data_IF_432365744615
#
_entry.id   IF_432365744615
#
_cell.length_a   1.000
_cell.length_b   1.000
_cell.length_c   1.000
_cell.angle_alpha   90.00
_cell.angle_beta   90.00
_cell.angle_gamma   90.00
#
_symmetry.space_group_name_H-M   'P 1'
#
loop_
_entity.id
_entity.type
_entity.pdbx_description
1 polymer ?
#
# COMPACT_ATOMS: atom_id res chain seq x y z
N UNK A 1 -7.50 9.22 9.99
CA UNK A 1 -8.39 9.28 9.11
C UNK A 1 -9.60 9.89 9.07
N UNK A 2 -9.99 10.27 8.44
CA UNK A 2 -12.03 11.27 8.99
C UNK A 2 -12.96 10.69 7.70
N UNK A 3 -13.87 10.14 7.90
CA UNK A 3 -14.69 9.92 6.89
C UNK A 3 -15.51 10.62 7.13
N UNK A 4 -16.27 11.21 6.30
CA UNK A 4 -17.81 11.93 5.48
C UNK A 4 -18.62 11.15 4.71
N UNK A 5 -19.79 11.98 5.16
CA UNK A 5 -20.90 11.11 4.43
C UNK A 5 -21.61 12.66 3.91
N UNK A 6 -21.89 12.60 3.07
CA UNK A 6 -22.79 14.04 2.50
C UNK A 6 -22.22 15.57 3.47
N UNK A 7 -20.96 15.34 3.14
CA UNK A 7 -20.08 16.71 3.86
C UNK A 7 -20.43 16.21 5.69
N UNK A 8 -21.28 15.73 6.28
CA UNK A 8 -21.02 14.81 7.63
C UNK A 8 -20.20 14.19 8.51
N UNK A 9 -19.45 14.23 8.76
CA UNK A 9 -18.54 13.08 9.95
C UNK A 9 -19.24 11.93 10.45
N UNK A 10 -18.74 10.68 9.63
CA UNK A 10 -19.13 9.83 10.09
C UNK A 10 -18.26 8.95 11.09
N UNK A 11 -16.72 8.87 10.88
CA UNK A 11 -16.22 8.78 11.41
C UNK A 11 -14.83 9.41 11.47
N UNK A 12 -13.73 8.96 12.76
CA UNK A 12 -12.50 9.86 12.70
C UNK A 12 -11.95 9.09 13.47
N UNK A 13 -10.58 8.69 13.43
CA UNK A 13 -9.47 8.14 13.65
C UNK A 13 -8.31 8.76 14.16
N UNK A 14 -7.45 8.77 14.95
CA UNK A 14 -6.71 9.89 15.48
C UNK A 14 -5.62 9.02 16.13
N UNK A 15 -4.57 9.52 16.26
CA UNK A 15 -3.83 9.36 17.08
C UNK A 15 -2.01 8.94 16.71
N UNK A 16 -1.20 7.85 17.55
CA UNK A 16 0.57 8.13 16.70
C UNK A 16 0.70 6.66 17.44
N UNK A 17 1.53 6.21 15.90
CA UNK A 17 2.63 4.34 16.32
C UNK A 17 3.72 4.89 16.78
N UNK A 18 4.23 3.73 17.16
CA UNK A 18 5.72 3.62 17.16
C UNK A 18 6.09 2.22 17.07
N UNK A 19 7.45 1.83 16.58
CA UNK A 19 8.29 0.55 17.46
C UNK A 19 9.23 0.65 17.83
N UNK A 20 9.26 0.53 18.62
CA UNK A 20 10.44 0.32 19.79
C UNK A 20 11.91 0.00 19.33
N UNK A 21 12.05 -0.60 18.15
CA UNK A 21 13.27 -0.54 17.57
C UNK A 21 13.15 -1.84 16.33
N UNK A 22 13.94 -2.04 15.41
CA UNK A 22 13.84 -2.71 14.43
C UNK A 22 13.32 -4.08 14.95
N UNK A 23 12.55 -4.72 14.31
CA UNK A 23 12.14 -6.15 14.55
C UNK A 23 11.62 -6.36 15.85
N UNK A 24 11.67 -5.62 16.46
CA UNK A 24 10.83 -5.71 17.86
C UNK A 24 9.59 -4.94 17.88
N UNK A 25 8.44 -5.24 18.83
CA UNK A 25 7.24 -5.05 18.90
C UNK A 25 7.05 -2.92 19.43
N UNK A 26 5.81 -2.82 18.89
CA UNK A 26 5.12 -1.24 18.34
C UNK A 26 3.88 -1.15 20.13
N UNK A 27 3.79 -0.05 19.66
CA UNK A 27 2.65 0.71 20.53
C UNK A 27 1.72 1.84 19.72
N UNK A 28 0.26 2.08 19.56
CA UNK A 28 -0.55 2.70 19.06
C UNK A 28 -1.21 3.50 19.96
N UNK A 29 -1.16 5.17 19.80
CA UNK A 29 -1.84 6.03 21.19
C UNK A 29 -2.65 6.46 20.38
N UNK A 30 -4.61 5.68 20.07
CA UNK A 30 -5.23 6.44 19.73
C UNK A 30 -5.60 7.86 20.73
N UNK A 31 -5.57 9.17 19.80
CA UNK A 31 -6.15 10.22 20.11
C UNK A 31 -7.90 10.67 20.12
N UNK A 32 -8.23 9.50 18.78
CA UNK A 32 -9.57 9.50 18.91
C UNK A 32 -9.89 8.34 18.37
N UNK A 33 -10.41 7.02 18.76
CA UNK A 33 -11.16 7.53 20.15
C UNK A 33 -10.51 7.48 21.02
N UNK A 34 -10.09 8.39 22.31
CA UNK A 34 -10.09 8.42 23.01
C UNK A 34 -9.82 7.76 24.15
N UNK A 35 -8.14 7.19 24.26
CA UNK A 35 -8.17 6.26 25.43
C UNK A 35 -8.04 4.89 24.93
N UNK A 36 -7.87 4.87 23.85
CA UNK A 36 -8.01 3.45 22.97
C UNK A 36 -6.54 3.13 22.55
N UNK A 37 -5.85 2.07 23.02
CA UNK A 37 -4.36 2.06 22.70
C UNK A 37 -4.64 0.43 21.98
N UNK A 38 -3.46 -0.11 20.91
CA UNK A 38 -2.86 -0.71 20.55
C UNK A 38 -1.22 -1.18 20.57
N UNK A 39 -0.90 -2.72 21.24
CA UNK A 39 0.27 -3.08 20.82
C UNK A 39 0.40 -4.16 19.69
N UNK A 40 1.28 -3.30 18.85
CA UNK A 40 1.56 -3.74 17.88
C UNK A 40 3.03 -4.67 18.25
N UNK A 41 2.70 -6.63 17.32
CA UNK A 41 3.66 -7.41 17.35
C UNK A 41 5.16 -7.01 17.24
N UNK A 42 6.06 -8.02 17.27
CA UNK A 42 7.43 -7.65 16.97
C UNK A 42 7.08 -8.18 15.36
N UNK A 43 8.28 -6.71 14.55
CA UNK A 43 8.15 -7.29 13.05
C UNK A 43 6.68 -6.56 12.44
N UNK A 44 5.71 -6.14 13.05
CA UNK A 44 5.19 -5.38 12.47
C UNK A 44 5.55 -3.85 11.78
N UNK A 45 5.22 -3.71 10.61
CA UNK A 45 5.70 -2.28 9.48
C UNK A 45 5.01 -1.77 9.22
N UNK A 46 5.13 -0.54 9.34
CA UNK A 46 4.00 0.96 8.56
C UNK A 46 4.13 0.92 6.77
N UNK A 47 3.17 1.63 6.39
CA UNK A 47 3.29 1.83 5.26
C UNK A 47 3.93 2.23 4.41
N UNK A 48 4.64 3.22 4.66
CA UNK A 48 6.33 3.76 3.94
C UNK A 48 6.97 2.56 3.89
N UNK A 49 7.47 1.97 5.00
CA UNK A 49 8.63 0.82 5.38
C UNK A 49 8.21 -0.26 4.65
N UNK A 50 6.77 -0.88 4.54
CA UNK A 50 6.47 -1.90 3.78
C UNK A 50 6.61 -1.61 2.24
N UNK A 51 6.19 -0.47 2.08
CA UNK A 51 6.73 0.20 0.36
C UNK A 51 7.94 -0.27 0.04
N UNK A 52 9.23 0.34 0.81
CA UNK A 52 9.95 -0.01 0.82
C UNK A 52 10.40 -1.30 0.58
N UNK A 53 10.20 -2.19 1.27
CA UNK A 53 10.64 -3.68 1.49
C UNK A 53 9.97 -3.97 -0.18
N UNK A 54 8.57 -3.97 -0.53
CA UNK A 54 8.12 -4.48 -1.41
C UNK A 54 8.86 -4.19 -2.58
N UNK A 55 9.25 -2.78 -2.85
CA UNK A 55 10.44 -1.86 -4.20
C UNK A 55 11.92 -3.04 -4.11
N UNK A 56 12.33 -3.16 -2.65
CA UNK A 56 13.66 -4.13 -2.50
C UNK A 56 13.46 -5.60 -2.71
N UNK A 57 12.47 -6.03 -2.84
CA UNK A 57 12.26 -7.32 -2.41
C UNK A 57 11.70 -8.16 -3.85
N UNK A 58 10.98 -7.28 -4.89
CA UNK A 58 10.89 -7.60 -6.06
C UNK A 58 12.39 -7.36 -7.01
N UNK A 59 13.01 -6.12 -6.29
CA UNK A 59 14.68 -5.84 -7.13
C UNK A 59 15.50 -7.18 -7.06
N UNK A 60 15.60 -7.70 -5.63
CA UNK A 60 15.94 -8.78 -5.50
C UNK A 60 15.26 -9.70 -6.16
N UNK A 61 14.28 -9.93 -7.24
CA UNK A 61 13.77 -10.89 -7.22
C UNK A 61 13.09 -12.36 -6.52
N UNK A 62 12.23 -11.88 -5.01
CA UNK A 62 11.25 -12.29 -4.01
C UNK A 62 10.28 -12.59 -4.94
N UNK A 63 9.14 -13.46 -5.07
CA UNK A 63 7.88 -13.55 -5.76
C UNK A 63 6.63 -13.73 -4.60
N UNK A 64 6.81 -14.18 -2.86
CA UNK A 64 6.12 -14.22 -2.22
C UNK A 64 6.92 -13.88 -1.02
N UNK A 65 5.76 -13.65 0.05
CA UNK A 65 6.65 -13.07 1.37
C UNK A 65 5.34 -12.89 2.26
N UNK A 66 5.41 -12.78 3.47
CA UNK A 66 4.62 -12.67 4.56
C UNK A 66 4.54 -11.24 5.44
N UNK A 67 4.06 -10.10 5.88
CA UNK A 67 3.98 -8.93 6.82
C UNK A 67 3.05 -8.86 8.08
N UNK A 68 3.23 -8.65 9.09
CA UNK A 68 1.91 -7.41 9.38
C UNK A 68 2.34 -6.06 9.33
N UNK A 69 1.25 -5.57 9.05
CA UNK A 69 1.37 -3.98 8.61
C UNK A 69 -0.04 -3.17 9.64
N UNK A 70 0.66 -2.73 9.94
CA UNK A 70 -0.26 -1.64 10.60
C UNK A 70 -0.77 -0.41 9.74
N UNK A 71 -1.92 0.26 9.19
CA UNK A 71 -1.62 0.61 8.02
C UNK A 71 -2.62 2.43 8.54
N UNK A 72 -2.93 2.28 9.76
CA UNK A 72 -3.53 3.45 10.84
C UNK A 72 -5.08 4.07 9.69
N UNK A 73 -5.59 3.58 9.15
CA UNK A 73 -6.50 3.61 8.32
C UNK A 73 -7.74 3.47 9.22
N UNK A 74 -7.61 2.88 10.17
CA UNK A 74 -8.70 2.55 11.13
C UNK A 74 -8.20 2.09 12.85
N UNK A 75 -8.82 1.54 13.82
CA UNK A 75 -8.08 1.13 14.92
C UNK A 75 -8.41 -0.40 14.88
N UNK A 76 -8.87 -1.25 13.79
CA UNK A 76 -8.65 -2.56 13.42
C UNK A 76 -7.44 -2.62 12.51
N UNK A 77 -6.94 -1.46 11.73
CA UNK A 77 -5.74 -1.59 10.83
C UNK A 77 -4.58 -2.19 11.15
N UNK A 78 -4.52 -3.08 11.68
CA UNK A 78 -3.28 -4.20 12.00
C UNK A 78 -3.82 -5.52 11.67
N UNK A 79 -3.04 -5.65 9.72
CA UNK A 79 -3.40 -7.27 9.09
C UNK A 79 -2.08 -7.61 8.96
N UNK A 80 -2.26 -9.27 9.40
CA UNK A 80 -0.92 -10.08 8.15
C UNK A 80 -1.51 -10.00 6.62
N UNK A 81 -0.52 -9.81 5.94
CA UNK A 81 -0.61 -9.49 4.41
C UNK A 81 0.68 -10.59 3.91
N UNK A 82 -0.17 -11.41 2.86
CA UNK A 82 0.84 -12.07 2.39
C UNK A 82 0.46 -11.28 0.82
N UNK A 83 1.91 -11.28 0.44
CA UNK A 83 2.63 -10.79 -1.36
C UNK A 83 2.74 -11.55 -1.82
N UNK A 84 2.35 -11.35 -2.84
CA UNK A 84 2.83 -11.78 -4.84
C UNK A 84 3.42 -11.09 -5.13
N UNK A 85 4.38 -11.41 -5.70
CA UNK A 85 5.38 -10.52 -7.01
C UNK A 85 5.31 -11.37 -8.13
N UNK A 86 4.76 -10.65 -9.24
CA UNK A 86 4.97 -11.20 -10.68
C UNK A 86 6.18 -10.95 -11.25
N UNK A 87 6.45 -11.18 -12.36
CA UNK A 87 7.46 -11.17 -13.50
C UNK A 87 7.95 -9.92 -13.75
N UNK A 88 9.05 -9.53 -13.35
CA UNK A 88 9.40 -8.43 -14.18
C UNK A 88 9.46 -7.94 -15.24
N UNK A 89 8.38 -6.38 -15.29
CA UNK A 89 8.30 -5.74 -16.66
C UNK A 89 9.45 -5.19 -16.68
N UNK A 90 9.60 -5.15 -18.21
CA UNK A 90 10.98 -4.25 -18.54
C UNK A 90 10.23 -2.70 -18.43
N UNK A 91 11.27 -1.66 -18.65
CA UNK A 91 11.24 0.01 -18.77
C UNK A 91 10.47 0.30 -20.13
N UNK A 92 9.18 0.99 -20.28
CA UNK A 92 8.30 1.05 -21.48
C UNK A 92 7.67 -0.05 -22.01
N UNK A 93 7.16 -1.36 -21.74
CA UNK A 93 5.97 -2.03 -21.79
C UNK A 93 5.10 -1.80 -20.82
N UNK A 94 3.63 -2.34 -21.48
CA UNK A 94 2.83 -2.00 -20.76
C UNK A 94 2.02 -0.57 -20.22
N UNK A 95 3.06 0.46 -21.11
CA UNK A 95 2.94 1.48 -20.45
C UNK A 95 1.27 1.93 -20.74
N UNK A 96 0.44 2.69 -19.94
CA UNK A 96 -0.94 3.48 -19.90
C UNK A 96 -1.27 3.84 -21.49
N UNK A 97 -2.23 3.44 -22.08
CA UNK A 97 -2.80 3.85 -23.47
C UNK A 97 -2.29 5.68 -23.84
N UNK A 98 -2.62 6.33 -22.73
CA UNK A 98 -2.15 7.73 -22.75
C UNK A 98 -0.76 8.04 -23.43
N UNK A 99 -0.03 7.21 -22.33
CA UNK A 99 1.78 7.83 -23.17
C UNK A 99 1.85 7.14 -24.17
N UNK A 100 1.61 5.66 -24.91
CA UNK A 100 1.70 5.44 -26.14
C UNK A 100 0.86 6.14 -27.43
N UNK A 101 0.12 7.28 -26.75
CA UNK A 101 -0.36 8.12 -28.20
C UNK A 101 0.15 9.29 -27.78
N UNK A 102 1.63 9.17 -27.32
CA UNK A 102 2.56 10.77 -27.46
C UNK A 102 1.66 11.89 -26.47
N UNK A 103 0.77 11.22 -25.24
CA UNK A 103 0.35 12.20 -24.78
C UNK A 103 1.47 12.10 -23.30
N UNK A 104 2.35 12.34 -23.55
CA UNK A 104 3.78 11.85 -22.59
C UNK A 104 3.67 12.63 -21.07
N UNK A 105 2.73 14.09 -21.05
CA UNK A 105 3.19 15.03 -19.89
C UNK A 105 3.00 14.62 -18.97
N UNK A 106 1.24 13.76 -18.77
CA UNK A 106 0.97 12.87 -17.28
C UNK A 106 1.49 12.21 -16.92
N UNK A 107 2.22 11.08 -17.51
CA UNK A 107 3.26 9.98 -17.26
C UNK A 107 4.73 9.86 -17.56
N UNK A 108 5.12 11.03 -17.53
CA UNK A 108 6.81 11.21 -17.94
C UNK A 108 7.19 10.33 -16.88
N UNK A 109 6.85 10.78 -15.78
CA UNK A 109 7.78 9.81 -14.67
C UNK A 109 7.65 8.56 -14.70
N UNK A 110 6.70 7.91 -15.56
CA UNK A 110 6.95 6.10 -15.51
C UNK A 110 8.23 5.45 -16.19
N UNK A 111 8.57 6.23 -17.07
CA UNK A 111 9.06 6.51 -18.76
C UNK A 111 10.09 5.85 -17.87
N UNK A 112 11.34 4.84 -18.40
CA UNK A 112 12.33 4.71 -18.40
C UNK A 112 12.48 3.86 -16.93
N UNK A 113 11.67 3.23 -16.24
CA UNK A 113 10.88 2.43 -14.67
C UNK A 113 10.68 1.20 -15.13
N UNK A 114 11.73 0.14 -14.77
CA UNK A 114 10.51 -1.08 -14.95
C UNK A 114 9.68 -1.37 -13.64
N UNK A 115 8.93 -2.21 -13.19
CA UNK A 115 8.03 -2.78 -12.53
C UNK A 115 7.41 -3.91 -12.25
N UNK A 116 6.59 -4.21 -11.60
CA UNK A 116 5.74 -5.54 -11.28
C UNK A 116 4.71 -5.47 -11.15
N UNK A 117 4.11 -6.98 -12.00
CA UNK A 117 2.09 -6.74 -10.95
C UNK A 117 2.99 -7.42 -9.36
N UNK A 118 1.70 -6.53 -8.37
CA UNK A 118 2.02 -6.96 -7.28
C UNK A 118 0.86 -7.06 -7.10
N UNK A 119 0.39 -8.13 -5.97
CA UNK A 119 -0.60 -8.68 -5.18
C UNK A 119 -0.56 -7.98 -3.94
N UNK A 120 -1.37 -7.63 -2.95
CA UNK A 120 -1.45 -8.01 -0.99
C UNK A 120 -2.76 -8.69 -1.03
N UNK A 121 -3.03 -9.28 -0.10
CA UNK A 121 -3.98 -10.09 0.69
C UNK A 121 -3.95 -10.16 2.19
N UNK A 122 -4.99 -8.83 2.41
CA UNK A 122 -5.17 -8.47 3.50
C UNK A 122 -5.86 -9.29 4.67
N UNK A 123 -5.52 -9.87 5.77
CA UNK A 123 -6.14 -10.99 6.46
C UNK A 123 -6.54 -10.50 7.98
N UNK A 124 -7.71 -10.83 8.34
CA UNK A 124 -7.77 -10.57 9.89
C UNK A 124 -7.04 -10.95 11.16
N UNK A 125 -6.62 -10.29 11.93
CA UNK A 125 -5.25 -10.21 12.53
C UNK A 125 -6.09 -11.70 13.63
N UNK A 126 -7.03 -11.68 14.41
CA UNK A 126 -7.63 -12.65 15.27
C UNK A 126 -8.76 -13.90 14.29
N UNK A 127 -8.38 -14.08 13.33
CA UNK A 127 -9.15 -15.27 12.68
C UNK A 127 -8.17 -15.77 11.78
N UNK A 128 -8.75 -17.23 11.89
CA UNK A 128 -7.87 -18.27 10.91
C UNK A 128 -8.70 -18.91 10.31
N UNK A 129 -9.47 -17.43 9.29
CA UNK A 129 -9.85 -17.52 7.58
C UNK A 129 -8.81 -17.54 7.23
N UNK A 130 -8.95 -18.90 6.19
CA UNK A 130 -8.05 -18.91 5.04
C UNK A 130 -8.62 -17.42 3.54
N UNK A 131 -9.82 -16.90 4.03
CA UNK A 131 -10.08 -15.75 2.87
C UNK A 131 -9.54 -14.44 3.93
N UNK A 132 -8.79 -13.81 2.16
CA UNK A 132 -8.80 -12.39 3.06
C UNK A 132 -10.07 -11.46 3.15
N UNK A 133 -9.80 -9.93 3.84
CA UNK A 133 -10.98 -9.55 4.31
C UNK A 133 -10.98 -8.50 2.81
N UNK A 134 -9.65 -7.86 2.21
CA UNK A 134 -9.47 -7.36 1.29
C UNK A 134 -8.24 -7.61 0.65
N UNK A 135 -7.78 -7.55 -0.60
CA UNK A 135 -7.16 -7.61 -1.64
C UNK A 135 -6.61 -6.26 -2.60
N UNK A 136 -5.93 -6.43 -2.65
CA UNK A 136 -5.06 -4.84 -3.54
C UNK A 136 -4.42 -5.75 -4.53
N UNK A 137 -4.64 -5.50 -6.12
CA UNK A 137 -3.26 -5.48 -7.39
C UNK A 137 -3.45 -4.27 -7.56
N UNK A 138 -1.86 -4.28 -8.19
CA UNK A 138 -1.36 -3.06 -8.91
C UNK A 138 -0.22 -3.11 -9.47
N UNK A 139 0.44 -2.64 -10.44
CA UNK A 139 1.34 -2.45 -10.48
C UNK A 139 2.57 -1.58 -10.28
N UNK A 140 3.44 -2.20 -9.70
CA UNK A 140 4.16 -1.24 -9.22
C UNK A 140 6.09 -0.83 -9.48
N UNK A 141 6.27 0.32 -9.68
CA UNK A 141 7.46 0.75 -10.29
C UNK A 141 8.39 1.11 -8.68
N UNK A 142 9.95 0.37 -9.58
CA UNK A 142 11.21 0.92 -8.62
C UNK A 142 11.18 2.13 -8.26
N UNK A 143 10.72 3.06 -8.23
CA UNK A 143 10.53 4.13 -7.41
C UNK A 143 9.30 4.36 -6.80
N UNK A 144 8.57 3.33 -6.15
CA UNK A 144 7.68 3.33 -5.72
C UNK A 144 6.23 4.35 -6.01
N UNK A 145 6.03 4.00 -7.06
CA UNK A 145 4.82 4.78 -7.92
C UNK A 145 3.48 3.37 -8.27
N UNK A 146 2.40 3.49 -8.20
CA UNK A 146 1.68 2.55 -8.64
C UNK A 146 0.53 2.81 -9.40
N UNK A 147 0.56 2.11 -9.93
CA UNK A 147 -0.69 2.21 -11.56
C UNK A 147 -1.54 1.04 -11.66
N UNK A 148 -2.49 0.92 -12.31
CA UNK A 148 -3.46 0.14 -12.69
C UNK A 148 -4.00 -1.07 -11.06
N UNK A 149 -4.82 0.18 -10.38
CA UNK A 149 -5.29 -0.56 -9.20
C UNK A 149 -6.16 -1.87 -9.11
N UNK A 150 -6.97 -2.35 -8.58
CA UNK A 150 -7.62 -3.60 -8.72
C UNK A 150 -8.11 -3.58 -6.88
N UNK A 151 -8.92 -3.15 -6.23
CA UNK A 151 -9.05 -3.01 -4.74
C UNK A 151 -10.74 -4.21 -4.38
N UNK A 152 -10.53 -5.63 -3.95
CA UNK A 152 -11.30 -6.40 -4.05
C UNK A 152 -11.94 -6.83 -2.91
N UNK A 153 -13.02 -6.19 -2.51
CA UNK A 153 -13.59 -6.09 -1.03
C UNK A 153 -14.04 -7.42 -0.63
N UNK A 154 -14.53 -8.66 -1.59
CA UNK A 154 -14.93 -9.73 -1.47
C UNK A 154 -16.52 -9.48 -2.19
N UNK A 155 -17.01 -8.47 -1.76
CA UNK A 155 -18.92 -8.40 -2.12
C UNK A 155 -19.02 -7.09 -3.32
N UNK A 156 -17.85 -6.42 -3.78
CA UNK A 156 -17.57 -5.46 -4.76
C UNK A 156 -16.04 -5.64 -5.52
N UNK A 157 -16.03 -5.05 -6.15
CA UNK A 157 -14.24 -5.14 -6.95
C UNK A 157 -14.14 -3.35 -7.66
N UNK A 158 -13.50 -2.73 -6.98
CA UNK A 158 -13.01 -1.13 -7.76
C UNK A 158 -11.66 -1.10 -8.41
N UNK A 159 -12.19 -1.31 -9.63
CA UNK A 159 -10.62 -0.70 -10.77
C UNK A 159 -10.56 0.67 -10.51
N UNK A 160 -8.88 1.10 -10.39
CA UNK A 160 -8.74 2.39 -10.90
C UNK A 160 -7.59 2.53 -11.48
N UNK A 161 -7.73 3.36 -12.46
CA UNK A 161 -7.05 4.05 -13.51
C UNK A 161 -6.16 5.64 -13.20
N UNK A 162 -4.69 5.52 -13.04
CA UNK A 162 -4.04 6.40 -13.04
C UNK A 162 -4.29 7.56 -14.64
N UNK A 163 -4.86 9.02 -13.85
CA UNK A 163 -5.14 9.52 -14.82
C UNK A 163 -4.07 10.98 -15.16
N UNK A 164 -3.23 11.16 -13.99
CA UNK A 164 -2.62 11.99 -14.21
C UNK A 164 -1.20 11.43 -13.04
N UNK A 165 -0.09 11.93 -13.45
CA UNK A 165 0.96 12.23 -12.49
C UNK A 165 1.90 13.63 -12.19
N UNK A 166 1.61 14.23 -11.69
CA UNK A 166 2.59 15.24 -10.84
C UNK A 166 3.94 14.27 -10.16
N UNK A 167 5.03 14.91 -10.34
CA UNK A 167 6.15 14.58 -9.84
C UNK A 167 6.72 16.11 -8.89
N UNK A 168 7.30 15.50 -7.76
CA UNK A 168 7.60 16.69 -6.93
C UNK A 168 8.77 17.22 -7.56
N UNK A 169 9.28 18.20 -7.46
CA UNK A 169 10.76 19.34 -7.42
C UNK A 169 11.29 17.72 -6.55
N UNK A 170 12.92 17.47 -7.00
CA UNK A 170 13.66 16.62 -6.21
C UNK A 170 14.33 18.10 -5.02
N UNK A 171 14.32 17.38 -3.37
CA UNK A 171 14.54 18.13 -2.31
C UNK A 171 16.34 18.53 -3.01
N UNK A 172 16.64 19.89 -2.60
CA UNK A 172 18.04 20.14 -2.59
C UNK A 172 18.84 19.49 -1.32
N UNK A 173 19.33 18.83 -1.80
CA UNK A 173 20.20 17.76 -0.51
C UNK A 173 21.96 17.95 -0.85
#
# INVERSE_FOLDING_TARGET
MRSLNMGDPVEQVAGSAYIRGVGKDGHVQFSVPEGSELELPAGTMFPSSHLIMLVEQAMAGAHHFERTVFSGSGTDSLNPVSVFIGNQIPSGEHLPQQVKEGKRQPFAGLVGHKSWPVGLAYYPIDSHSAEPEFEVDYRLFDHGIASDLTLNYGDFVLSAVLEELELLPKPDC
#
